data_IF_353302708325
#
_entry.id   IF_353302708325
#
_cell.length_a   1.000
_cell.length_b   1.000
_cell.length_c   1.000
_cell.angle_alpha   90.00
_cell.angle_beta   90.00
_cell.angle_gamma   90.00
#
_symmetry.space_group_name_H-M   'P 1'
#
loop_
_entity.id
_entity.type
_entity.pdbx_description
1 polymer ?
#
# COMPACT_ATOMS: atom_id res chain seq x y z
N UNK A 1 61.82 32.05 8.15
CA UNK A 1 62.79 32.24 7.10
C UNK A 1 62.14 31.52 5.70
N UNK A 2 61.33 31.46 4.67
CA UNK A 2 61.09 31.67 3.60
C UNK A 2 59.27 32.30 3.50
N UNK A 3 58.56 33.23 2.99
CA UNK A 3 57.39 33.57 2.32
C UNK A 3 57.67 33.00 0.89
N UNK A 4 56.64 32.94 0.24
CA UNK A 4 56.45 32.65 -0.93
C UNK A 4 55.14 32.25 -1.51
N UNK A 5 54.33 33.22 -2.02
CA UNK A 5 54.18 33.59 -3.23
C UNK A 5 52.47 33.28 -3.95
N UNK A 6 51.86 34.09 -3.89
CA UNK A 6 50.18 34.14 -4.75
C UNK A 6 50.79 34.09 -6.09
N UNK A 7 49.63 33.50 -6.54
CA UNK A 7 49.25 33.28 -8.44
C UNK A 7 48.13 33.16 -8.55
N UNK A 8 47.71 34.79 -8.66
CA UNK A 8 46.38 34.48 -8.99
C UNK A 8 46.10 34.43 -10.69
N UNK A 9 45.15 33.63 -10.99
CA UNK A 9 44.99 32.99 -12.63
C UNK A 9 44.13 33.96 -12.88
N UNK A 10 43.90 34.94 -14.06
CA UNK A 10 42.91 36.08 -14.78
C UNK A 10 41.64 35.12 -15.14
N UNK A 11 40.40 36.72 -14.88
CA UNK A 11 39.25 36.04 -15.52
C UNK A 11 39.12 36.37 -16.50
N UNK A 12 38.36 35.18 -17.49
CA UNK A 12 37.91 35.82 -19.18
C UNK A 12 37.16 36.35 -19.15
N UNK A 13 37.09 37.37 -20.37
CA UNK A 13 36.53 38.23 -20.95
C UNK A 13 34.64 38.61 -21.13
N UNK A 14 33.96 39.22 -20.45
CA UNK A 14 32.69 38.82 -21.05
C UNK A 14 32.50 38.92 -22.69
N UNK A 15 31.29 37.98 -23.23
CA UNK A 15 31.14 38.57 -24.49
C UNK A 15 30.28 39.95 -25.20
N UNK A 16 30.61 40.64 -26.05
CA UNK A 16 29.40 41.84 -26.10
C UNK A 16 27.98 41.41 -26.73
N UNK A 17 27.36 42.86 -26.48
CA UNK A 17 25.66 42.25 -26.67
C UNK A 17 25.65 42.14 -28.69
N UNK A 18 25.22 40.71 -29.45
CA UNK A 18 24.75 40.56 -30.88
C UNK A 18 23.25 40.76 -30.67
N UNK A 19 22.69 41.72 -31.80
CA UNK A 19 21.65 42.02 -32.34
C UNK A 19 20.61 40.92 -32.46
N UNK A 20 18.98 40.78 -32.18
CA UNK A 20 18.16 39.94 -32.09
C UNK A 20 17.79 39.97 -33.98
N UNK A 21 17.98 38.53 -34.33
CA UNK A 21 17.27 37.53 -35.82
C UNK A 21 15.73 37.61 -35.33
N UNK A 22 14.62 38.19 -35.83
CA UNK A 22 13.54 37.50 -35.76
C UNK A 22 13.08 36.11 -36.53
N UNK A 23 11.86 35.71 -36.30
CA UNK A 23 11.26 34.22 -36.88
C UNK A 23 11.73 33.24 -36.27
N UNK A 24 11.02 32.60 -35.03
CA UNK A 24 10.46 31.47 -35.68
C UNK A 24 9.10 31.37 -34.67
N UNK A 25 7.66 31.90 -34.91
CA UNK A 25 6.74 31.62 -33.98
C UNK A 25 5.60 30.08 -33.86
N UNK A 26 6.51 29.12 -33.15
CA UNK A 26 5.96 27.80 -32.66
C UNK A 26 5.30 27.87 -31.69
N UNK A 27 4.16 28.25 -32.04
CA UNK A 27 3.85 28.29 -30.33
C UNK A 27 3.29 26.30 -29.87
N UNK A 28 3.82 26.32 -28.56
CA UNK A 28 3.75 25.53 -27.59
C UNK A 28 2.85 26.37 -26.75
N UNK A 29 1.70 25.53 -26.74
CA UNK A 29 0.73 25.87 -25.46
C UNK A 29 0.88 24.87 -24.13
N UNK A 30 1.28 25.48 -23.40
CA UNK A 30 1.72 25.12 -22.08
C UNK A 30 0.41 24.49 -21.59
N UNK A 31 -0.06 23.41 -21.61
CA UNK A 31 -1.51 23.32 -21.06
C UNK A 31 -1.13 23.74 -19.10
N UNK A 32 -1.74 23.93 -18.95
CA UNK A 32 -2.17 24.41 -17.55
C UNK A 32 -2.51 23.22 -17.06
N UNK A 33 -1.90 22.42 -15.69
CA UNK A 33 -2.45 21.65 -15.17
C UNK A 33 -4.59 21.92 -14.54
N UNK A 34 -5.10 20.65 -15.55
CA UNK A 34 -6.42 21.39 -14.75
C UNK A 34 -6.56 21.60 -13.58
N UNK A 35 -7.32 22.61 -12.74
CA UNK A 35 -7.69 22.43 -11.53
C UNK A 35 -8.28 21.06 -11.24
N UNK A 36 -8.00 20.29 -10.42
CA UNK A 36 -8.64 19.06 -9.68
C UNK A 36 -10.18 19.90 -9.09
N UNK A 37 -11.05 19.50 -9.62
CA UNK A 37 -12.43 19.92 -8.23
C UNK A 37 -12.72 18.92 -7.87
N UNK A 38 -12.97 19.07 -6.19
CA UNK A 38 -12.86 17.65 -5.59
C UNK A 38 -14.36 17.40 -5.43
N UNK A 39 -14.44 16.49 -5.90
CA UNK A 39 -15.85 16.42 -5.66
C UNK A 39 -16.61 16.32 -4.77
N UNK A 40 -17.98 17.12 -4.82
CA UNK A 40 -18.61 17.44 -3.83
C UNK A 40 -19.50 16.13 -3.19
N UNK A 41 -19.51 15.89 -2.12
CA UNK A 41 -20.27 14.82 -1.68
C UNK A 41 -19.87 13.63 -1.13
N UNK A 42 -19.66 13.32 -0.04
CA UNK A 42 -18.98 11.86 0.82
C UNK A 42 -19.40 12.03 2.03
N UNK A 43 -20.96 11.50 2.41
CA UNK A 43 -21.77 11.48 3.53
C UNK A 43 -21.21 10.44 4.39
N UNK A 44 -19.98 9.87 4.54
CA UNK A 44 -19.45 9.17 5.81
C UNK A 44 -18.14 10.09 5.77
N UNK A 45 -17.85 10.03 7.29
CA UNK A 45 -17.06 10.81 7.92
C UNK A 45 -15.41 10.86 7.31
N UNK A 46 -14.91 9.51 6.28
CA UNK A 46 -13.81 9.83 5.86
C UNK A 46 -13.54 10.03 4.58
N UNK A 47 -12.60 10.73 4.33
CA UNK A 47 -11.83 11.08 2.44
C UNK A 47 -11.13 9.50 2.65
N UNK A 48 -10.98 8.73 1.30
CA UNK A 48 -10.40 7.72 0.95
C UNK A 48 -8.96 8.55 1.01
N UNK A 49 -7.95 7.83 1.65
CA UNK A 49 -6.18 8.03 0.97
C UNK A 49 -6.16 8.20 -0.52
N UNK A 50 -5.07 9.34 -0.91
CA UNK A 50 -4.62 9.69 -2.15
C UNK A 50 -5.80 9.08 -3.13
N UNK A 51 -7.53 9.75 -3.41
CA UNK A 51 -8.48 9.07 -3.74
C UNK A 51 -8.50 9.79 -5.36
N UNK A 52 -7.58 11.28 -5.28
CA UNK A 52 -7.70 11.63 -6.45
C UNK A 52 -6.21 11.15 -7.66
N UNK A 53 -5.43 10.93 -6.82
CA UNK A 53 -4.28 10.47 -7.21
C UNK A 53 -4.29 9.16 -8.05
N UNK A 54 -5.52 7.96 -6.92
CA UNK A 54 -5.44 6.72 -7.82
C UNK A 54 -6.72 7.11 -9.02
N UNK A 55 -8.07 7.84 -8.67
CA UNK A 55 -8.78 7.50 -9.76
C UNK A 55 -7.78 8.20 -11.20
N UNK A 56 -7.06 8.97 -10.88
CA UNK A 56 -6.42 9.89 -12.02
C UNK A 56 -5.20 9.14 -12.83
N UNK A 57 -4.51 8.32 -11.86
CA UNK A 57 -3.91 6.91 -12.34
C UNK A 57 -4.22 5.72 -12.60
N UNK A 58 -5.65 5.44 -12.74
CA UNK A 58 -6.25 4.36 -12.54
C UNK A 58 -6.97 4.48 -13.72
N UNK A 59 -7.68 5.57 -13.97
CA UNK A 59 -8.19 6.44 -14.72
C UNK A 59 -9.36 4.96 -15.64
N UNK A 60 -10.25 4.78 -14.60
CA UNK A 60 -11.19 3.85 -14.71
C UNK A 60 -12.14 4.81 -15.80
N UNK A 61 -12.91 4.04 -16.57
CA UNK A 61 -13.29 4.27 -17.74
C UNK A 61 -14.97 3.64 -17.96
N UNK A 62 -16.14 4.39 -17.93
CA UNK A 62 -17.70 3.65 -18.54
C UNK A 62 -17.35 1.97 -19.26
N UNK A 63 -18.00 1.37 -18.54
CA UNK A 63 -18.01 0.00 -19.19
C UNK A 63 -16.84 -1.01 -18.75
N UNK A 64 -15.81 -0.39 -18.53
CA UNK A 64 -15.40 -1.26 -17.62
C UNK A 64 -15.36 -2.42 -16.63
N UNK A 65 -14.60 -3.29 -16.23
CA UNK A 65 -14.29 -4.14 -15.19
C UNK A 65 -13.36 -3.32 -14.64
N UNK A 66 -13.91 -3.28 -12.74
CA UNK A 66 -12.76 -3.00 -11.85
C UNK A 66 -12.93 -3.57 -10.67
N UNK A 67 -11.81 -4.38 -10.72
CA UNK A 67 -11.56 -5.40 -8.87
C UNK A 67 -10.84 -4.22 -7.51
N UNK A 68 -11.74 -3.91 -7.18
CA UNK A 68 -11.17 -3.28 -5.82
C UNK A 68 -10.33 -5.07 -5.01
N UNK A 69 -9.28 -4.78 -4.64
CA UNK A 69 -9.16 -6.29 -3.26
C UNK A 69 -8.65 -5.78 -2.08
N UNK A 70 -9.35 -4.44 -1.53
CA UNK A 70 -9.56 -4.26 -0.11
C UNK A 70 -10.31 -3.21 0.20
N UNK A 71 -11.88 -3.57 0.05
CA UNK A 71 -12.72 -2.85 0.01
C UNK A 71 -13.34 -2.03 0.92
N UNK A 72 -13.03 -2.48 2.39
CA UNK A 72 -13.25 -1.75 3.67
C UNK A 72 -14.53 -0.91 4.06
N UNK A 73 -14.22 0.38 3.69
CA UNK A 73 -15.42 1.19 3.93
C UNK A 73 -16.37 1.61 3.08
N UNK A 74 -15.88 0.91 1.61
CA UNK A 74 -16.18 1.58 0.14
C UNK A 74 -16.04 3.17 -0.40
N UNK A 75 -15.13 3.15 0.32
CA UNK A 75 -14.76 5.18 -0.53
C UNK A 75 -14.35 4.97 -1.68
N UNK A 76 -12.96 4.30 -2.05
CA UNK A 76 -12.04 4.16 -3.15
C UNK A 76 -13.64 3.73 -4.19
N UNK A 77 -13.72 2.38 -3.84
CA UNK A 77 -14.97 1.81 -4.57
C UNK A 77 -16.15 2.48 -5.18
N UNK A 78 -16.71 3.62 -4.11
CA UNK A 78 -18.07 4.40 -4.59
C UNK A 78 -17.64 5.25 -5.98
N UNK A 79 -16.39 6.03 -5.50
CA UNK A 79 -15.74 7.09 -6.81
C UNK A 79 -15.02 5.92 -8.03
N UNK A 80 -14.49 5.30 -7.95
CA UNK A 80 -14.45 3.99 -9.01
C UNK A 80 -15.89 3.62 -9.75
N UNK A 81 -16.92 2.95 -8.75
CA UNK A 81 -17.96 3.04 -9.89
C UNK A 81 -19.08 4.37 -10.22
N UNK A 82 -18.61 5.31 -9.82
CA UNK A 82 -19.27 6.58 -10.40
C UNK A 82 -18.52 7.09 -11.84
N UNK A 83 -16.73 6.84 -11.79
CA UNK A 83 -16.49 6.46 -12.89
C UNK A 83 -16.95 5.38 -14.22
N UNK A 84 -17.33 4.20 -13.62
CA UNK A 84 -17.30 3.34 -14.43
C UNK A 84 -18.89 3.33 -14.73
N UNK A 85 -19.85 3.83 -14.40
CA UNK A 85 -21.41 4.22 -15.43
C UNK A 85 -21.86 3.07 -15.46
N UNK A 86 -23.34 3.40 -15.74
CA UNK A 86 -24.12 1.67 -15.66
C UNK A 86 -23.63 0.85 -16.32
N UNK A 87 -22.86 0.61 -17.47
CA UNK A 87 -22.65 -0.29 -18.35
C UNK A 87 -21.10 -0.82 -17.69
N UNK A 88 -20.41 -0.79 -16.32
CA UNK A 88 -19.17 -1.09 -15.86
C UNK A 88 -19.82 -1.68 -14.60
N UNK A 89 -18.36 -3.06 -14.45
CA UNK A 89 -18.60 -3.51 -13.13
C UNK A 89 -17.55 -3.41 -12.39
N UNK A 90 -17.94 -3.25 -11.09
CA UNK A 90 -17.24 -3.42 -9.89
C UNK A 90 -16.99 -4.71 -8.82
N UNK A 91 -16.28 -5.54 -9.04
CA UNK A 91 -15.88 -6.74 -7.98
C UNK A 91 -15.16 -5.78 -7.01
N UNK A 92 -15.93 -5.88 -5.85
CA UNK A 92 -15.27 -5.69 -4.13
C UNK A 92 -14.88 -6.88 -3.48
N UNK A 93 -13.82 -7.11 -2.96
CA UNK A 93 -13.14 -8.18 -1.85
C UNK A 93 -12.73 -7.92 -0.91
N UNK A 94 -13.51 -8.54 0.28
CA UNK A 94 -12.77 -7.98 1.72
C UNK A 94 -12.82 -8.98 2.50
N UNK A 95 -11.92 -9.60 3.45
CA UNK A 95 -12.25 -10.77 4.28
C UNK A 95 -12.96 -10.03 5.57
N UNK A 96 -13.33 -9.03 6.31
CA UNK A 96 -14.02 -9.12 7.24
C UNK A 96 -15.44 -9.09 6.57
N UNK A 97 -16.25 -9.65 7.47
CA UNK A 97 -17.66 -9.80 7.38
C UNK A 97 -18.69 -8.92 7.74
N UNK A 98 -17.98 -7.61 8.25
CA UNK A 98 -18.51 -6.37 8.71
C UNK A 98 -18.63 -5.56 7.26
N UNK A 99 -17.86 -5.98 6.05
CA UNK A 99 -17.69 -4.91 4.96
C UNK A 99 -19.18 -5.44 3.90
N UNK A 100 -19.38 -6.80 4.23
CA UNK A 100 -20.64 -7.09 3.73
C UNK A 100 -21.89 -5.93 3.52
N UNK A 101 -22.55 -5.51 4.78
CA UNK A 101 -23.53 -4.36 5.05
C UNK A 101 -22.89 -3.56 4.28
N UNK A 102 -22.12 -3.33 4.23
CA UNK A 102 -21.87 -1.52 3.72
C UNK A 102 -21.57 -1.68 2.37
N UNK A 103 -20.64 -2.81 1.42
CA UNK A 103 -20.81 -3.32 0.57
C UNK A 103 -22.45 -3.30 0.25
N UNK A 104 -23.37 -3.63 0.87
CA UNK A 104 -25.17 -3.78 0.41
C UNK A 104 -25.44 -2.25 0.11
N UNK A 105 -25.11 -1.56 1.32
CA UNK A 105 -25.31 -0.51 1.18
C UNK A 105 -24.80 0.59 0.11
N UNK A 106 -24.02 0.37 -0.42
CA UNK A 106 -23.17 1.05 -1.63
C UNK A 106 -23.64 0.25 -2.92
N UNK A 107 -24.29 -0.62 -3.07
CA UNK A 107 -24.69 -1.32 -4.40
C UNK A 107 -26.13 -0.93 -4.69
N UNK A 108 -26.81 -0.16 -3.48
CA UNK A 108 -28.05 0.24 -3.86
C UNK A 108 -27.84 2.05 -4.65
N UNK A 109 -26.82 2.46 -4.32
CA UNK A 109 -26.56 3.41 -4.86
C UNK A 109 -25.93 3.94 -6.25
N UNK A 110 -24.95 3.21 -6.25
CA UNK A 110 -24.06 2.99 -7.45
C UNK A 110 -24.75 2.73 -9.01
N UNK A 111 -23.92 2.85 -9.83
CA UNK A 111 -24.71 3.08 -11.11
C UNK A 111 -24.27 1.73 -11.82
N UNK A 112 -23.40 1.09 -11.45
CA UNK A 112 -22.65 -0.06 -12.18
C UNK A 112 -23.07 -0.96 -11.77
N UNK A 113 -22.72 -2.61 -12.31
CA UNK A 113 -23.19 -3.58 -11.97
C UNK A 113 -21.83 -3.41 -10.98
N UNK A 114 -21.87 -4.09 -9.77
CA UNK A 114 -21.12 -4.74 -8.06
C UNK A 114 -21.13 -6.11 -7.85
N UNK A 115 -20.30 -6.92 -7.61
CA UNK A 115 -20.04 -8.13 -6.65
C UNK A 115 -19.12 -7.96 -5.78
N UNK A 116 -19.50 -8.57 -4.64
CA UNK A 116 -18.99 -9.02 -3.37
C UNK A 116 -18.36 -10.20 -3.35
N UNK A 117 -17.04 -10.40 -2.59
CA UNK A 117 -16.29 -11.69 -2.37
C UNK A 117 -15.91 -11.32 -1.06
N UNK A 118 -16.52 -12.81 -0.19
CA UNK A 118 -15.91 -12.16 0.94
C UNK A 118 -14.64 -13.54 0.92
N UNK A 119 -13.75 -12.91 0.79
CA UNK A 119 -12.35 -13.74 1.03
C UNK A 119 -11.38 -13.03 1.42
N UNK A 120 -10.43 -13.70 1.37
CA UNK A 120 -8.85 -13.16 1.11
C UNK A 120 -9.09 -12.70 -0.03
N UNK A 121 -7.51 -11.63 -0.62
CA UNK A 121 -7.91 -11.15 -1.68
C UNK A 121 -7.07 -12.09 -2.90
N UNK A 122 -6.21 -12.61 -2.34
CA UNK A 122 -5.17 -13.80 -3.13
C UNK A 122 -6.12 -15.62 -3.77
N UNK A 123 -7.34 -15.59 -2.19
CA UNK A 123 -8.08 -16.75 -2.54
C UNK A 123 -9.21 -16.37 -3.66
N UNK A 124 -9.46 -14.60 -4.05
CA UNK A 124 -10.28 -14.53 -4.89
C UNK A 124 -9.58 -14.00 -6.20
N UNK A 125 -8.66 -13.52 -6.03
CA UNK A 125 -8.27 -13.39 -7.47
C UNK A 125 -7.71 -14.27 -8.21
N UNK A 126 -7.21 -15.46 -7.05
CA UNK A 126 -7.61 -16.98 -8.19
C UNK A 126 -8.81 -17.68 -8.54
N UNK A 127 -9.92 -17.67 -8.03
CA UNK A 127 -11.02 -17.12 -8.50
C UNK A 127 -11.38 -16.74 -9.78
N UNK A 128 -11.25 -15.51 -9.64
CA UNK A 128 -12.07 -14.91 -10.45
C UNK A 128 -11.17 -15.09 -12.06
N UNK A 129 -9.91 -15.57 -11.80
CA UNK A 129 -8.73 -15.89 -12.92
C UNK A 129 -9.46 -17.20 -13.55
N UNK A 130 -9.61 -18.27 -13.01
CA UNK A 130 -10.53 -19.56 -12.96
C UNK A 130 -12.06 -19.35 -13.70
N UNK A 131 -12.57 -18.44 -13.62
CA UNK A 131 -13.55 -17.83 -14.44
C UNK A 131 -13.66 -17.20 -15.20
N UNK A 132 -11.91 -16.67 -15.82
CA UNK A 132 -11.61 -16.23 -16.69
C UNK A 132 -11.99 -14.78 -16.98
N UNK A 133 -11.82 -14.07 -15.49
CA UNK A 133 -12.35 -12.52 -15.56
C UNK A 133 -11.74 -11.86 -16.25
N UNK A 134 -11.87 -10.62 -16.92
CA UNK A 134 -10.64 -9.87 -17.32
C UNK A 134 -11.03 -8.33 -17.18
N UNK A 135 -10.26 -7.78 -16.17
CA UNK A 135 -9.73 -6.40 -15.47
C UNK A 135 -9.33 -5.34 -16.29
N UNK A 136 -9.76 -4.05 -16.44
CA UNK A 136 -8.89 -3.28 -16.40
C UNK A 136 -8.42 -2.48 -15.80
N UNK A 137 -8.29 -2.51 -14.34
CA UNK A 137 -7.77 -2.58 -13.72
C UNK A 137 -8.21 -3.07 -12.01
N UNK A 138 -6.87 -3.19 -11.07
CA UNK A 138 -7.10 -3.93 -9.95
C UNK A 138 -6.56 -2.76 -8.73
N UNK A 139 -6.78 -2.88 -7.79
CA UNK A 139 -6.26 -1.79 -6.89
C UNK A 139 -6.32 -2.36 -5.43
N UNK A 140 -4.99 -2.04 -4.18
CA UNK A 140 -5.40 -2.47 -3.70
C UNK A 140 -4.99 -1.39 -2.35
N UNK A 141 -5.59 -1.37 -1.40
CA UNK A 141 -5.79 0.17 -0.31
C UNK A 141 -5.25 -0.81 1.24
N UNK A 142 -4.11 -1.09 1.27
CA UNK A 142 -3.29 -2.25 1.47
C UNK A 142 -3.31 -1.74 3.54
N UNK A 143 -3.34 -2.50 4.68
CA UNK A 143 -3.54 -2.56 6.01
C UNK A 143 -4.83 -2.39 6.04
N UNK A 144 -5.16 -0.96 6.96
CA UNK A 144 -6.45 -1.67 8.35
C UNK A 144 -7.31 -0.15 7.92
N UNK A 145 -8.87 -0.21 7.31
CA UNK A 145 -9.39 0.98 7.58
C UNK A 145 -10.10 1.34 9.22
N UNK A 146 -10.83 2.50 8.76
CA UNK A 146 -10.68 3.01 9.95
C UNK A 146 -11.33 2.56 11.24
N UNK A 147 -12.33 1.98 10.84
CA UNK A 147 -13.29 1.48 11.19
C UNK A 147 -12.50 -0.10 11.76
N UNK A 148 -11.89 -0.87 11.63
CA UNK A 148 -11.26 -1.58 12.60
C UNK A 148 -10.57 -1.23 13.59
N UNK A 149 -10.07 -0.17 13.30
CA UNK A 149 -8.75 0.23 14.49
C UNK A 149 -9.74 1.15 15.32
N UNK A 150 -10.80 1.82 15.03
CA UNK A 150 -12.12 2.41 16.24
C UNK A 150 -12.49 1.33 16.49
N UNK A 151 -12.99 0.19 16.22
CA UNK A 151 -13.83 -0.85 17.03
C UNK A 151 -13.15 -1.56 17.98
N UNK A 152 -13.37 -1.22 19.16
CA UNK A 152 -12.58 -1.44 20.42
C UNK A 152 -12.66 -3.02 21.01
N UNK A 153 -13.43 -3.82 20.29
CA UNK A 153 -13.35 -5.24 20.79
C UNK A 153 -12.63 -5.73 19.74
N UNK A 154 -11.96 -5.43 18.66
CA UNK A 154 -11.37 -6.21 17.57
C UNK A 154 -9.46 -6.01 17.69
N UNK A 155 -9.00 -5.54 19.34
CA UNK A 155 -7.48 -5.33 19.69
C UNK A 155 -6.43 -5.17 19.26
N UNK A 156 -6.84 -4.18 17.64
CA UNK A 156 -6.15 -3.81 16.74
C UNK A 156 -5.31 -2.68 17.39
N UNK A 157 -5.76 -1.69 18.11
CA UNK A 157 -5.02 -0.50 18.98
C UNK A 157 -4.35 -0.79 19.79
N UNK A 158 -2.66 -0.37 20.36
CA UNK A 158 -2.38 -0.01 21.57
C UNK A 158 -2.43 1.11 22.22
N UNK A 159 -3.32 1.82 21.88
CA UNK A 159 -4.01 2.98 22.64
C UNK A 159 -5.42 3.20 24.03
N UNK A 160 -6.08 1.73 23.75
CA UNK A 160 -6.75 1.56 25.08
C UNK A 160 -6.91 0.20 25.47
N UNK A 161 -7.66 -0.41 26.35
CA UNK A 161 -7.64 -1.77 26.78
C UNK A 161 -8.98 -2.38 25.96
N UNK A 162 -8.22 -3.74 25.33
CA UNK A 162 -9.43 -4.75 24.26
C UNK A 162 -8.76 -5.74 24.51
N UNK A 163 -9.76 -7.16 24.17
CA UNK A 163 -9.36 -8.49 23.94
C UNK A 163 -8.31 -8.53 23.35
N UNK A 164 -7.43 -9.23 23.25
CA UNK A 164 -6.01 -9.05 21.93
C UNK A 164 -6.77 -10.15 20.90
N UNK A 165 -7.00 -9.66 20.45
CA UNK A 165 -7.84 -9.96 18.84
C UNK A 165 -7.24 -10.17 17.74
N UNK A 166 -6.92 -8.78 16.99
CA UNK A 166 -6.11 -8.49 15.99
C UNK A 166 -6.49 -9.64 14.45
N UNK A 167 -7.75 -10.38 14.46
CA UNK A 167 -8.20 -10.88 13.10
C UNK A 167 -8.83 -9.98 12.33
N UNK A 168 -8.48 -9.92 10.87
CA UNK A 168 -9.50 -9.25 9.95
C UNK A 168 -10.45 -10.07 9.56
N UNK A 169 -10.89 -11.24 9.63
CA UNK A 169 -11.98 -12.26 9.35
C UNK A 169 -11.75 -12.94 10.88
N UNK A 170 -13.01 -12.54 12.11
CA UNK A 170 -13.41 -13.55 13.01
C UNK A 170 -13.38 -14.86 13.16
N UNK A 171 -13.28 -15.48 11.90
CA UNK A 171 -13.65 -17.14 11.62
C UNK A 171 -12.29 -17.54 11.40
N UNK A 172 -10.76 -16.98 11.46
CA UNK A 172 -9.65 -17.37 10.92
C UNK A 172 -9.64 -18.05 12.91
N UNK A 173 -8.86 -19.14 12.80
CA UNK A 173 -8.75 -20.02 14.00
C UNK A 173 -7.57 -19.45 15.60
N UNK A 174 -6.36 -18.28 15.01
CA UNK A 174 -5.81 -17.88 15.41
C UNK A 174 -5.90 -16.73 15.60
N UNK A 175 -5.97 -16.15 16.71
CA UNK A 175 -6.06 -14.57 16.84
C UNK A 175 -5.01 -14.36 18.01
N UNK A 176 -4.79 -12.41 17.85
CA UNK A 176 -2.96 -12.08 18.26
C UNK A 176 -2.69 -12.94 19.34
N UNK A 177 -4.35 -13.25 20.59
CA UNK A 177 -3.93 -14.02 21.91
C UNK A 177 -3.00 -15.31 21.90
N UNK A 178 -3.87 -16.12 20.83
CA UNK A 178 -3.08 -17.36 21.18
C UNK A 178 -1.81 -17.40 20.19
N UNK A 179 -1.47 -16.46 19.57
CA UNK A 179 -0.17 -16.30 18.74
C UNK A 179 0.45 -15.56 20.06
N UNK A 180 0.50 -15.13 20.82
CA UNK A 180 1.55 -14.88 22.27
C UNK A 180 1.36 -16.01 22.94
N UNK A 181 0.08 -16.77 23.01
CA UNK A 181 0.14 -17.73 24.23
C UNK A 181 0.96 -19.01 23.66
N UNK A 182 0.71 -19.48 22.95
CA UNK A 182 1.11 -20.61 22.38
C UNK A 182 2.75 -20.19 21.52
N UNK A 183 2.77 -19.61 20.38
CA UNK A 183 4.36 -19.07 19.93
C UNK A 183 5.55 -19.20 20.86
N UNK A 184 6.93 -20.32 20.09
CA UNK A 184 7.74 -20.22 21.11
C UNK A 184 8.47 -18.82 21.02
N UNK A 185 9.28 -18.54 21.64
CA UNK A 185 10.05 -17.53 21.55
C UNK A 185 10.51 -16.86 20.62
N UNK A 186 11.37 -17.78 20.15
CA UNK A 186 12.40 -17.93 18.52
C UNK A 186 11.28 -17.44 17.64
N UNK A 187 10.12 -17.81 17.81
CA UNK A 187 8.84 -17.59 16.61
C UNK A 187 8.51 -15.97 16.77
N UNK A 188 8.06 -15.63 17.66
CA UNK A 188 7.89 -14.24 18.82
C UNK A 188 9.24 -13.36 18.08
N UNK A 189 10.45 -13.93 18.56
CA UNK A 189 11.64 -13.39 18.31
C UNK A 189 11.64 -12.59 16.53
N UNK A 190 11.12 -13.63 15.68
CA UNK A 190 11.35 -13.98 14.02
C UNK A 190 10.57 -12.95 14.08
N UNK A 191 8.92 -13.38 14.52
CA UNK A 191 8.03 -12.69 13.79
C UNK A 191 8.16 -10.53 13.84
N UNK A 192 8.35 -10.41 15.33
CA UNK A 192 8.67 -9.05 15.70
C UNK A 192 9.60 -8.56 15.12
N UNK A 193 11.05 -9.19 14.53
CA UNK A 193 12.01 -8.40 13.56
C UNK A 193 11.28 -8.64 12.15
N UNK A 194 11.01 -9.41 11.80
CA UNK A 194 10.65 -9.64 10.33
C UNK A 194 9.64 -8.78 9.70
N UNK A 195 8.62 -8.57 10.60
CA UNK A 195 6.93 -7.81 10.22
C UNK A 195 7.16 -6.69 10.80
N UNK A 196 8.22 -6.39 12.26
CA UNK A 196 7.61 -4.87 13.03
C UNK A 196 9.21 -4.13 12.61
N UNK A 197 9.89 -4.66 12.50
CA UNK A 197 11.74 -4.61 12.02
C UNK A 197 11.95 -3.86 13.21
N UNK A 198 11.26 -4.32 14.40
CA UNK A 198 11.57 -4.18 16.06
C UNK A 198 13.41 -4.77 16.22
N UNK A 199 13.89 -3.58 16.34
CA UNK A 199 15.22 -3.68 17.21
C UNK A 199 15.17 -4.32 18.47
N UNK A 200 14.24 -4.61 19.50
CA UNK A 200 14.72 -4.73 20.66
C UNK A 200 13.34 -6.18 20.85
N UNK A 201 13.30 -7.07 19.16
CA UNK A 201 12.29 -8.52 19.67
C UNK A 201 12.75 -9.62 20.02
N UNK A 202 13.82 -10.11 20.48
CA UNK A 202 14.36 -10.46 21.22
C UNK A 202 14.14 -10.39 22.47
N UNK A 203 14.25 -9.39 23.20
CA UNK A 203 13.93 -8.86 24.57
C UNK A 203 12.51 -9.05 25.06
N UNK A 204 11.32 -8.49 23.76
CA UNK A 204 10.11 -8.48 23.84
C UNK A 204 9.72 -10.29 23.94
N UNK A 205 10.24 -10.52 22.95
CA UNK A 205 9.86 -12.48 22.74
C UNK A 205 10.08 -13.06 24.52
N UNK A 206 11.21 -12.86 24.81
CA UNK A 206 11.60 -13.22 26.20
C UNK A 206 10.78 -12.68 27.44
N UNK A 207 10.75 -11.59 26.91
CA UNK A 207 9.50 -10.96 28.09
C UNK A 207 7.77 -11.88 27.87
N UNK A 208 7.41 -11.70 26.79
CA UNK A 208 5.92 -12.19 26.44
C UNK A 208 6.19 -14.07 27.31
N UNK A 209 7.06 -14.64 26.80
CA UNK A 209 7.14 -15.77 27.47
C UNK A 209 7.28 -15.91 28.90
N UNK A 210 8.06 -15.09 29.51
CA UNK A 210 8.53 -15.32 30.95
C UNK A 210 6.60 -14.86 31.83
N UNK A 211 6.01 -12.99 30.68
CA UNK A 211 4.81 -13.22 31.05
C UNK A 211 4.04 -13.62 31.31
N UNK A 212 3.97 -14.77 30.03
CA UNK A 212 2.42 -15.45 30.03
C UNK A 212 2.29 -17.11 31.31
N UNK A 213 3.99 -17.11 31.38
CA UNK A 213 4.28 -18.77 32.12
C UNK A 213 4.16 -17.66 33.76
N UNK A 214 3.87 -16.88 34.20
CA UNK A 214 2.97 -16.16 35.57
C UNK A 214 1.42 -15.57 35.61
N UNK A 215 0.88 -15.36 33.96
CA UNK A 215 -0.06 -14.81 33.88
C UNK A 215 -0.30 -14.41 32.60
N UNK A 216 -1.49 -15.22 31.81
CA UNK A 216 -1.64 -15.11 30.95
C UNK A 216 -2.09 -13.53 30.13
N UNK A 217 -1.83 -13.01 28.87
CA UNK A 217 -1.69 -11.84 27.94
C UNK A 217 -3.02 -11.62 27.26
N UNK A 218 -4.07 -11.36 27.59
CA UNK A 218 -5.67 -11.41 27.09
C UNK A 218 -5.71 -10.09 26.85
N UNK A 219 -4.95 -8.86 26.90
CA UNK A 219 -5.63 -7.80 26.74
C UNK A 219 -4.74 -6.74 25.74
N UNK A 220 -4.51 -5.73 25.24
CA UNK A 220 -3.90 -5.38 24.40
C UNK A 220 -2.94 -4.27 25.65
N UNK A 221 -3.87 -3.77 26.45
CA UNK A 221 -2.69 -3.26 28.18
C UNK A 221 -1.63 -4.42 28.00
N UNK A 222 -2.30 -5.47 28.45
CA UNK A 222 -1.31 -6.62 28.96
C UNK A 222 -0.03 -6.67 27.76
N UNK A 223 -0.22 -7.02 26.56
CA UNK A 223 0.46 -6.77 25.92
C UNK A 223 1.89 -5.60 25.84
N UNK A 224 0.74 -3.98 25.80
CA UNK A 224 1.76 -2.97 25.60
C UNK A 224 2.71 -2.98 27.38
N UNK A 225 2.42 -3.43 28.05
CA UNK A 225 3.08 -3.30 29.48
C UNK A 225 4.14 -4.52 29.63
N UNK A 226 4.15 -5.44 29.01
CA UNK A 226 5.08 -6.28 28.85
C UNK A 226 6.00 -5.76 27.76
N UNK A 227 5.74 -5.47 26.48
CA UNK A 227 6.32 -4.96 25.63
C UNK A 227 7.13 -3.66 25.86
N UNK A 228 6.53 -2.93 26.57
CA UNK A 228 7.01 -1.43 27.09
C UNK A 228 8.32 -1.76 28.52
N UNK A 229 8.00 -2.62 28.75
CA UNK A 229 8.75 -2.85 30.10
C UNK A 229 9.89 -3.71 29.66
N UNK A 230 10.37 -4.61 28.49
CA UNK A 230 11.05 -5.18 27.76
C UNK A 230 12.43 -4.21 26.89
N UNK A 231 11.30 -3.12 26.77
CA UNK A 231 12.43 -1.80 25.91
C UNK A 231 12.92 -1.23 26.83
N UNK A 232 14.15 -0.72 26.82
CA UNK A 232 15.30 0.10 27.58
C UNK A 232 14.65 1.76 28.01
N UNK A 233 14.63 2.13 29.07
CA UNK A 233 13.68 3.28 28.66
C UNK A 233 14.56 4.74 28.00
N UNK A 234 15.50 4.67 27.70
CA UNK A 234 15.88 5.80 26.95
C UNK A 234 15.36 5.34 25.19
N UNK A 235 15.03 4.03 24.52
CA UNK A 235 14.58 3.68 22.96
C UNK A 235 12.86 3.93 23.55
N UNK A 236 12.11 3.88 24.27
CA UNK A 236 10.30 4.39 25.14
C UNK A 236 10.14 5.58 24.18
N UNK A 237 11.39 6.43 24.10
CA UNK A 237 11.12 7.81 24.15
C UNK A 237 11.84 8.42 22.76
N UNK A 238 12.24 7.49 22.03
CA UNK A 238 13.02 7.48 20.74
C UNK A 238 12.48 7.80 19.12
N UNK A 239 10.98 7.50 19.27
CA UNK A 239 10.00 7.77 17.93
C UNK A 239 8.97 7.05 18.44
N UNK A 240 7.88 7.69 18.32
CA UNK A 240 6.26 7.07 18.32
C UNK A 240 6.11 5.72 19.64
N UNK A 241 4.81 5.56 20.14
CA UNK A 241 4.46 4.79 20.81
C UNK A 241 5.49 3.23 20.41
N UNK A 242 5.65 2.99 21.93
CA UNK A 242 7.04 1.55 21.71
C UNK A 242 6.24 0.17 21.36
N UNK A 243 4.83 -0.45 21.61
CA UNK A 243 4.19 -1.22 20.90
C UNK A 243 4.22 -1.03 20.02
N UNK A 244 3.90 0.49 19.09
CA UNK A 244 3.62 0.18 17.70
C UNK A 244 3.86 -1.04 16.73
N UNK A 245 5.93 -0.82 16.42
CA UNK A 245 5.94 -2.22 15.77
C UNK A 245 5.39 -3.41 16.26
N UNK A 246 5.42 -3.61 17.43
CA UNK A 246 5.22 -4.75 18.05
C UNK A 246 3.42 -5.44 17.47
N UNK A 247 2.51 -4.51 17.77
CA UNK A 247 1.19 -4.79 16.99
C UNK A 247 1.52 -4.78 15.64
N UNK A 248 2.06 -4.11 14.47
CA UNK A 248 2.21 -4.36 13.45
C UNK A 248 2.17 -5.49 13.30
N UNK A 249 3.53 -6.27 14.15
CA UNK A 249 4.02 -7.29 13.31
C UNK A 249 3.14 -8.56 13.56
N UNK A 250 2.28 -8.23 14.84
CA UNK A 250 1.70 -9.74 15.47
C UNK A 250 0.51 -9.41 14.59
N UNK A 251 -0.61 -8.56 14.15
CA UNK A 251 -1.39 -8.21 12.83
C UNK A 251 -0.84 -8.66 11.75
N UNK A 252 0.20 -8.46 11.11
CA UNK A 252 0.60 -9.10 10.13
C UNK A 252 1.00 -10.83 9.96
N UNK A 253 1.22 -11.22 11.51
CA UNK A 253 1.43 -12.58 11.09
C UNK A 253 0.21 -13.18 11.71
N UNK A 254 -1.10 -12.35 11.86
CA UNK A 254 -2.14 -13.66 12.40
C UNK A 254 -2.85 -13.23 11.02
N UNK A 255 -2.90 -12.37 10.32
CA UNK A 255 -3.77 -12.17 9.18
C UNK A 255 -2.74 -12.32 7.77
N UNK A 256 -1.53 -12.92 7.63
CA UNK A 256 -0.68 -13.41 6.84
C UNK A 256 -0.41 -12.49 5.41
N UNK A 257 -0.18 -10.96 5.97
CA UNK A 257 -1.17 -10.03 5.20
C UNK A 257 0.25 -10.15 3.72
N UNK A 258 1.19 -10.43 4.51
CA UNK A 258 2.26 -10.19 3.46
C UNK A 258 2.26 -11.08 2.53
N UNK A 259 2.08 -12.66 2.92
CA UNK A 259 2.22 -13.73 2.23
C UNK A 259 0.67 -13.80 1.33
N UNK A 260 -0.74 -13.47 1.62
CA UNK A 260 -1.37 -12.88 1.07
C UNK A 260 -1.43 -11.90 -0.05
N UNK A 261 -0.34 -10.52 -0.13
CA UNK A 261 0.11 -9.74 -0.74
C UNK A 261 1.09 -10.32 -1.96
N UNK A 262 2.34 -11.26 -1.17
CA UNK A 262 2.86 -11.57 -2.26
C UNK A 262 2.52 -12.69 -3.42
N UNK A 263 1.12 -13.49 -3.24
CA UNK A 263 0.03 -13.95 -3.80
C UNK A 263 -0.36 -13.74 -4.85
N UNK A 264 -0.83 -12.31 -4.25
CA UNK A 264 -1.99 -11.64 -4.99
C UNK A 264 -1.67 -10.80 -5.85
N UNK A 265 -0.22 -10.27 -6.11
CA UNK A 265 0.22 -9.59 -7.07
C UNK A 265 0.30 -10.01 -8.04
N UNK A 266 1.16 -11.30 -8.58
CA UNK A 266 0.94 -11.71 -9.87
C UNK A 266 -0.51 -12.21 -10.23
N UNK A 267 -1.28 -12.49 -9.51
CA UNK A 267 -2.71 -13.11 -9.85
C UNK A 267 -3.66 -11.92 -10.34
N UNK A 268 -3.67 -10.55 -9.73
CA UNK A 268 -4.24 -9.40 -10.19
C UNK A 268 -3.70 -9.00 -11.55
N UNK A 269 -1.92 -9.05 -11.63
CA UNK A 269 -1.31 -9.00 -12.82
C UNK A 269 -1.82 -9.64 -13.98
N UNK A 270 -2.04 -11.08 -13.73
CA UNK A 270 -2.68 -12.24 -14.66
C UNK A 270 -4.49 -11.63 -15.36
N UNK A 271 -4.80 -10.69 -14.24
CA UNK A 271 -6.81 -10.05 -14.67
C UNK A 271 -6.39 -9.76 -15.55
N UNK A 272 -5.32 -8.38 -15.82
CA UNK A 272 -5.49 -7.34 -16.00
C UNK A 272 -5.28 -7.86 -17.55
N UNK A 273 -6.30 -6.86 -18.83
CA UNK A 273 -5.84 -6.99 -19.74
C UNK A 273 -4.70 -6.20 -20.29
N UNK A 274 -4.53 -6.11 -21.93
CA UNK A 274 -2.90 -5.16 -22.32
C UNK A 274 -3.62 -3.89 -22.13
N UNK A 275 -2.60 -2.25 -21.35
CA UNK A 275 -2.74 -1.49 -21.52
C UNK A 275 -4.00 -1.30 -19.75
N UNK A 276 -4.17 -2.44 -19.45
CA UNK A 276 -4.87 -2.22 -17.74
C UNK A 276 -3.54 -1.73 -17.07
N UNK A 277 -4.82 -1.51 -15.30
CA UNK A 277 -2.99 -1.14 -14.55
C UNK A 277 -3.78 -1.78 -13.67
N UNK A 278 -2.45 -1.50 -12.45
CA UNK A 278 -2.22 -2.49 -11.22
C UNK A 278 -2.18 -1.15 -10.23
N UNK A 279 -2.82 -0.53 -9.05
CA UNK A 279 -2.49 0.07 -8.11
C UNK A 279 -2.54 -0.27 -6.87
N UNK A 280 -1.44 -0.10 -5.82
CA UNK A 280 -1.35 -0.49 -4.59
C UNK A 280 -1.13 0.91 -3.69
N UNK A 281 -1.68 1.20 -2.80
CA UNK A 281 -1.71 2.43 -1.83
C UNK A 281 -1.00 1.19 -0.58
N UNK A 282 0.37 1.63 0.00
CA UNK A 282 0.64 0.94 1.04
C UNK A 282 0.89 1.89 2.09
N UNK A 283 1.01 1.19 3.52
CA UNK A 283 1.07 1.78 4.74
C UNK A 283 2.01 1.97 5.44
N UNK A 284 3.04 0.87 5.54
CA UNK A 284 4.80 0.47 5.68
C UNK A 284 5.08 0.06 4.54
N UNK A 285 6.64 -0.28 5.16
CA UNK A 285 7.83 -0.11 4.51
C UNK A 285 8.32 -1.70 4.16
N UNK A 286 7.19 -2.86 4.62
CA UNK A 286 7.33 -4.19 4.01
C UNK A 286 5.69 -4.15 2.78
N UNK A 287 5.33 -3.50 2.72
CA UNK A 287 4.09 -3.88 1.84
C UNK A 287 4.66 -3.23 0.21
N UNK A 288 5.48 -1.59 0.90
CA UNK A 288 5.61 -0.63 -0.13
C UNK A 288 7.23 -1.36 -0.93
N UNK A 289 7.60 -2.20 -0.22
CA UNK A 289 8.83 -2.80 -1.26
C UNK A 289 8.62 -3.97 -1.47
N UNK A 290 7.69 -4.91 -1.04
CA UNK A 290 6.68 -5.98 -1.99
C UNK A 290 6.19 -5.03 -3.28
N UNK A 291 5.63 -4.65 -3.25
CA UNK A 291 4.72 -3.78 -4.45
C UNK A 291 6.18 -3.33 -5.25
N UNK A 292 6.62 -2.80 -4.89
CA UNK A 292 7.82 -1.76 -5.54
C UNK A 292 8.64 -2.46 -6.29
N UNK A 293 9.05 -4.29 -5.85
CA UNK A 293 10.13 -5.01 -6.08
C UNK A 293 9.17 -5.57 -7.59
N UNK A 294 7.92 -6.00 -6.97
CA UNK A 294 6.74 -6.76 -7.98
C UNK A 294 6.97 -5.99 -9.41
N UNK A 295 6.31 -4.83 -9.28
CA UNK A 295 6.27 -3.69 -10.36
C UNK A 295 7.75 -3.75 -10.98
N UNK A 296 8.78 -3.66 -10.19
CA UNK A 296 9.87 -3.09 -11.35
C UNK A 296 10.33 -4.47 -11.93
N UNK A 297 10.28 -5.32 -11.49
CA UNK A 297 10.24 -6.65 -12.02
C UNK A 297 9.64 -6.75 -13.51
N UNK A 298 8.20 -6.41 -13.41
CA UNK A 298 7.87 -6.59 -14.73
C UNK A 298 8.02 -5.28 -15.38
N UNK A 299 8.26 -4.17 -15.20
CA UNK A 299 9.16 -2.86 -15.81
C UNK A 299 10.60 -3.38 -16.35
N UNK A 300 11.14 -4.24 -16.17
CA UNK A 300 12.74 -4.51 -16.29
C UNK A 300 12.46 -4.88 -17.61
N UNK A 301 13.17 -4.35 -18.48
CA UNK A 301 13.67 -5.17 -20.00
C UNK A 301 14.91 -5.56 -19.87
N UNK A 302 15.70 -5.63 -20.87
CA UNK A 302 17.16 -6.10 -21.33
C UNK A 302 17.32 -6.03 -19.65
N UNK A 303 18.08 -7.76 -19.28
CA UNK A 303 18.94 -8.46 -18.52
C UNK A 303 20.01 -8.87 -18.49
N UNK A 304 20.60 -8.53 -19.57
CA UNK A 304 22.03 -8.76 -20.25
C UNK A 304 23.05 -8.13 -19.70
N UNK A 305 24.18 -8.05 -19.55
CA UNK A 305 25.63 -7.22 -18.78
C UNK A 305 25.24 -6.02 -19.68
N UNK A 306 25.66 -4.82 -19.18
CA UNK A 306 26.02 -3.72 -19.52
C UNK A 306 27.18 -3.75 -20.64
N UNK A 307 28.19 -4.39 -20.94
CA UNK A 307 28.75 -5.10 -21.70
C UNK A 307 29.38 -5.70 -22.78
N UNK A 308 27.53 -6.05 -22.90
CA UNK A 308 27.34 -6.67 -24.31
C UNK A 308 26.76 -5.80 -25.38
N UNK A 309 27.22 -5.89 -26.35
CA UNK A 309 27.31 -5.01 -27.27
C UNK A 309 25.74 -4.72 -27.86
N UNK A 310 25.37 -6.16 -27.83
CA UNK A 310 23.94 -6.53 -28.25
C UNK A 310 23.30 -7.51 -27.29
N UNK A 311 21.73 -6.67 -27.52
CA UNK A 311 21.05 -7.81 -26.51
C UNK A 311 20.81 -8.90 -26.79
N UNK A 312 20.79 -10.39 -26.31
CA UNK A 312 20.51 -11.57 -26.40
C UNK A 312 19.25 -11.96 -25.60
N UNK A 313 18.80 -11.77 -24.87
CA UNK A 313 17.75 -12.09 -23.96
C UNK A 313 16.38 -11.40 -24.68
N UNK A 314 16.36 -10.82 -25.44
CA UNK A 314 14.93 -10.56 -26.41
C UNK A 314 14.08 -9.91 -24.83
N UNK A 315 13.96 -10.17 -23.88
CA UNK A 315 12.92 -9.39 -22.93
C UNK A 315 13.18 -8.22 -22.92
N UNK A 316 11.75 -7.69 -23.19
CA UNK A 316 10.96 -6.63 -23.32
C UNK A 316 9.69 -6.59 -22.33
N UNK A 317 9.74 -4.73 -21.89
CA UNK A 317 9.26 -4.98 -20.61
C UNK A 317 7.54 -5.17 -20.49
N UNK A 318 6.67 -5.74 -19.35
CA UNK A 318 5.77 -6.30 -19.61
C UNK A 318 4.89 -4.84 -18.82
N UNK A 319 5.76 -4.43 -18.33
CA UNK A 319 5.06 -3.15 -17.55
C UNK A 319 5.59 -1.30 -17.86
N UNK A 320 4.73 -0.45 -17.44
CA UNK A 320 5.50 0.65 -17.46
C UNK A 320 5.05 1.64 -16.42
N UNK A 321 5.86 1.95 -15.55
CA UNK A 321 5.69 2.56 -14.29
C UNK A 321 4.61 3.94 -14.39
N UNK A 322 3.52 3.91 -14.03
CA UNK A 322 3.07 5.74 -13.89
C UNK A 322 3.33 6.20 -13.41
N UNK A 323 4.28 5.69 -12.09
CA UNK A 323 4.64 6.13 -10.51
C UNK A 323 6.58 5.76 -10.41
N UNK A 324 6.96 6.62 -11.10
CA UNK A 324 8.56 5.76 -10.76
C UNK A 324 9.14 6.12 -9.42
N UNK A 325 8.51 6.84 -8.78
CA UNK A 325 8.68 6.86 -7.25
C UNK A 325 6.89 7.12 -6.73
N UNK A 326 6.80 6.43 -5.61
CA UNK A 326 5.81 6.87 -4.96
C UNK A 326 4.99 8.16 -4.66
N UNK A 327 3.57 8.39 -5.18
CA UNK A 327 2.93 8.53 -4.83
C UNK A 327 2.63 9.34 -3.30
N UNK A 328 2.66 10.24 -2.48
CA UNK A 328 2.32 10.66 -0.97
C UNK A 328 1.14 11.49 -1.19
N UNK A 329 0.50 11.84 0.41
CA UNK A 329 -0.17 12.13 0.42
C UNK A 329 0.15 14.23 0.46
N UNK A 330 -0.48 15.14 0.03
CA UNK A 330 -0.12 16.20 -0.02
C UNK A 330 -0.16 16.70 1.28
N UNK A 331 -0.02 17.88 1.48
CA UNK A 331 0.10 18.84 3.16
C UNK A 331 -1.58 18.90 3.51
N UNK A 332 -2.14 19.37 2.63
CA UNK A 332 -3.67 19.37 2.87
C UNK A 332 -4.19 18.14 3.19
N UNK A 333 -4.24 16.80 2.87
CA UNK A 333 -4.56 15.94 2.95
C UNK A 333 -4.41 15.63 4.31
N UNK A 334 -3.10 15.32 4.48
CA UNK A 334 -2.22 15.31 5.55
C UNK A 334 -3.00 15.74 7.06
N UNK A 335 -3.28 17.62 6.74
CA UNK A 335 -3.58 17.83 7.56
C UNK A 335 -5.25 17.67 7.97
N UNK A 336 -6.12 16.75 7.24
CA UNK A 336 -7.51 16.79 7.33
C UNK A 336 -7.39 14.90 7.93
N UNK A 337 -6.28 14.38 7.42
CA UNK A 337 -6.24 13.12 7.39
C UNK A 337 -4.82 12.58 8.25
N UNK A 338 -4.24 12.84 9.27
CA UNK A 338 -3.24 12.47 10.01
C UNK A 338 -2.70 10.74 9.75
N UNK A 339 -3.59 10.11 9.73
CA UNK A 339 -2.83 8.86 9.53
C UNK A 339 -2.52 7.82 7.67
N UNK A 340 -3.04 9.24 7.34
CA UNK A 340 -2.10 9.06 5.88
C UNK A 340 -0.99 9.30 5.65
N UNK A 341 -0.33 9.75 6.55
CA UNK A 341 1.13 10.21 6.73
C UNK A 341 2.63 8.82 6.42
N UNK A 342 2.11 7.81 5.89
CA UNK A 342 2.63 6.88 5.61
C UNK A 342 2.47 6.02 4.34
N UNK A 343 0.97 6.65 3.54
CA UNK A 343 0.48 5.99 2.47
C UNK A 343 1.55 6.77 1.38
N UNK A 344 1.30 5.68 0.58
CA UNK A 344 2.36 5.08 -0.74
C UNK A 344 1.82 4.56 -1.74
N UNK A 345 1.40 5.90 -2.91
CA UNK A 345 0.53 5.15 -3.79
C UNK A 345 1.82 4.34 -5.44
N UNK A 346 1.40 3.55 -5.59
CA UNK A 346 2.74 2.91 -6.48
C UNK A 346 1.28 2.06 -7.85
N UNK A 347 1.46 2.60 -9.47
CA UNK A 347 0.75 2.27 -10.31
C UNK A 347 1.86 1.75 -11.49
N UNK A 348 1.27 0.78 -12.37
CA UNK A 348 1.94 0.44 -13.80
C UNK A 348 0.38 0.17 -14.30
N UNK A 349 0.98 0.06 -15.83
CA UNK A 349 0.19 -0.45 -16.62
C UNK A 349 0.74 -1.76 -17.33
N UNK A 350 0.16 -2.20 -17.89
CA UNK A 350 0.46 -3.31 -18.66
C UNK A 350 0.59 -3.65 -20.02
N UNK A 351 1.76 -3.25 -20.71
CA UNK A 351 2.14 -3.54 -22.36
C UNK A 351 1.37 -4.15 -22.98
N UNK A 352 2.07 -6.08 -22.41
CA UNK A 352 1.46 -7.04 -23.02
C UNK A 352 1.52 -7.88 -22.03
N UNK A 353 0.89 -9.46 -23.10
CA UNK A 353 0.44 -10.36 -22.28
C UNK A 353 1.73 -11.12 -21.81
N UNK A 354 1.70 -11.41 -20.61
CA UNK A 354 2.85 -12.95 -20.03
C UNK A 354 3.12 -13.99 -21.49
N UNK A 355 4.52 -13.79 -21.78
CA UNK A 355 5.15 -14.51 -22.97
C UNK A 355 4.80 -16.18 -21.86
N UNK A 356 3.77 -17.05 -21.70
CA UNK A 356 3.97 -18.56 -21.69
C UNK A 356 5.05 -19.02 -21.62
N UNK A 357 6.00 -19.39 -21.35
CA UNK A 357 7.49 -20.33 -20.99
C UNK A 357 7.08 -21.03 -21.22
#
# INVERSE_FOLDING_TARGET
KRRRGGGATPRPPAPAPGVPRADDAGARAAREPARSTAPKGIATGHTPVLAAELLDLLAPAPGQTVVDCTFGDGGHARLVAERLGAGGTLVAIDRDPHAQARFDALAAEVPCAVRFIRSGYAEALEALGAEGVRAAAVYFDLGMYSMQVDARDRGFSYSYDAPLDMRMDPTEERSAREAVAEWDERTLARVLRDYGEERHAGAIARAIVRRRSERPIETTLDLVETITGAIPAPARFAGGHPAKRSFQALRIAVNDELGQLDRALPLAWSLLGVGGSIAAISFHSLEDRRVKRFLAGRAQGCVCPPELPVCVCGREPEAELLTRRSVTPSPEELAANPRAASARLRVARKLREEETG
#
